data_IF_176251689867
#
_entry.id   IF_176251689867
#
_cell.length_a   1.000
_cell.length_b   1.000
_cell.length_c   1.000
_cell.angle_alpha   90.00
_cell.angle_beta   90.00
_cell.angle_gamma   90.00
#
_symmetry.space_group_name_H-M   'P 1'
#
loop_
_entity.id
_entity.type
_entity.pdbx_description
1 polymer ?
#
# COMPACT_ATOMS: atom_id res chain seq x y z
N UNK A 1 24.01 -1.46 -4.85
CA UNK A 1 23.76 -3.21 -5.27
C UNK A 1 24.21 -4.07 -4.05
N UNK A 2 25.67 -3.72 -3.41
CA UNK A 2 25.77 -4.73 -2.21
C UNK A 2 25.58 -4.63 -0.59
N UNK A 3 24.54 -3.43 -0.47
CA UNK A 3 24.33 -2.84 0.49
C UNK A 3 23.17 -3.62 1.06
N UNK A 4 22.05 -4.25 0.38
CA UNK A 4 21.07 -4.98 0.53
C UNK A 4 21.34 -6.50 0.83
N UNK A 5 21.97 -6.93 0.03
CA UNK A 5 22.61 -8.58 0.35
C UNK A 5 23.38 -8.23 2.23
N UNK A 6 24.24 -7.81 2.45
CA UNK A 6 25.07 -7.18 3.54
C UNK A 6 24.56 -6.79 4.48
N UNK A 7 22.97 -6.16 4.57
CA UNK A 7 22.27 -5.88 5.29
C UNK A 7 21.51 -6.91 5.75
N UNK A 8 20.74 -7.42 4.69
CA UNK A 8 19.88 -8.95 5.02
C UNK A 8 20.55 -10.01 6.08
N UNK A 9 21.66 -9.98 5.41
CA UNK A 9 22.73 -11.24 6.14
C UNK A 9 23.44 -10.83 7.40
N UNK A 10 23.94 -9.54 7.74
CA UNK A 10 24.51 -8.93 8.84
C UNK A 10 23.73 -8.56 10.09
N UNK A 11 22.46 -8.64 9.66
CA UNK A 11 21.51 -8.22 10.55
C UNK A 11 20.37 -8.99 11.66
N UNK A 12 19.97 -9.82 10.67
CA UNK A 12 19.62 -11.60 11.57
C UNK A 12 21.07 -12.28 12.19
N UNK A 13 22.34 -11.89 11.68
CA UNK A 13 23.39 -12.21 12.26
C UNK A 13 23.81 -12.22 13.55
N UNK A 14 23.27 -10.31 13.86
CA UNK A 14 23.81 -10.03 14.65
C UNK A 14 22.28 -10.02 15.72
N UNK A 15 21.48 -10.18 15.32
CA UNK A 15 19.98 -9.91 16.43
C UNK A 15 19.25 -11.05 16.60
N UNK A 16 19.48 -12.06 15.87
CA UNK A 16 18.51 -13.26 15.51
C UNK A 16 19.29 -14.33 16.46
N UNK A 17 20.72 -14.35 16.71
CA UNK A 17 21.44 -15.56 17.12
C UNK A 17 21.39 -15.80 18.42
N UNK A 18 20.12 -16.88 18.93
CA UNK A 18 19.82 -17.10 20.18
C UNK A 18 21.08 -17.66 21.01
N UNK A 19 21.53 -16.65 22.49
CA UNK A 19 22.78 -16.21 22.97
C UNK A 19 23.51 -17.76 23.63
N UNK A 20 22.60 -18.99 23.32
CA UNK A 20 22.66 -20.33 23.82
C UNK A 20 22.27 -21.98 23.21
N UNK A 21 22.04 -21.40 22.13
CA UNK A 21 21.90 -23.30 21.49
C UNK A 21 23.50 -23.24 20.70
N UNK A 22 23.28 -25.19 20.51
CA UNK A 22 23.87 -25.75 19.94
C UNK A 22 25.28 -25.10 18.34
N UNK A 23 26.01 -25.37 18.42
CA UNK A 23 26.57 -24.37 17.45
C UNK A 23 26.09 -24.59 15.75
N UNK A 24 25.76 -25.87 15.54
CA UNK A 24 25.08 -26.94 14.36
C UNK A 24 23.85 -25.92 13.89
N UNK A 25 23.15 -25.41 14.95
CA UNK A 25 21.35 -24.76 14.60
C UNK A 25 21.84 -23.49 14.47
N UNK A 26 22.88 -23.02 14.81
CA UNK A 26 23.09 -21.54 15.01
C UNK A 26 23.11 -20.84 13.41
N UNK A 27 23.80 -22.09 12.82
CA UNK A 27 24.04 -21.50 11.05
C UNK A 27 22.55 -21.68 10.71
N UNK A 28 21.97 -22.77 10.63
CA UNK A 28 20.47 -22.69 9.93
C UNK A 28 19.47 -22.16 10.30
N UNK A 29 19.55 -21.85 11.86
CA UNK A 29 18.46 -20.43 12.17
C UNK A 29 18.90 -19.41 11.12
N UNK A 30 20.05 -18.80 11.65
CA UNK A 30 20.82 -17.51 10.61
C UNK A 30 20.59 -17.68 9.20
N UNK A 31 20.61 -18.78 8.71
CA UNK A 31 20.38 -18.96 7.47
C UNK A 31 18.38 -19.03 6.70
N UNK A 32 17.69 -19.29 7.77
CA UNK A 32 16.63 -19.54 7.30
C UNK A 32 15.98 -17.84 8.05
N UNK A 33 16.55 -16.95 8.78
CA UNK A 33 16.26 -15.80 9.06
C UNK A 33 16.81 -14.73 8.22
N UNK A 34 17.83 -14.73 7.49
CA UNK A 34 18.17 -14.42 6.52
C UNK A 34 17.03 -14.75 5.30
N UNK A 35 16.61 -15.87 4.76
CA UNK A 35 15.70 -16.16 3.58
C UNK A 35 14.71 -14.83 4.24
N UNK A 36 13.74 -15.26 5.65
CA UNK A 36 12.98 -14.51 5.81
C UNK A 36 13.38 -12.94 5.19
N UNK A 37 14.03 -12.73 6.06
CA UNK A 37 14.40 -11.37 5.53
C UNK A 37 14.54 -10.36 4.48
N UNK A 38 14.77 -11.38 3.50
CA UNK A 38 15.18 -11.05 2.10
C UNK A 38 13.68 -11.20 1.18
N UNK A 39 13.14 -12.06 1.52
CA UNK A 39 11.55 -11.99 1.13
C UNK A 39 10.94 -11.15 1.02
N UNK A 40 11.14 -10.59 2.64
CA UNK A 40 10.02 -9.44 2.94
C UNK A 40 10.64 -8.20 2.38
N UNK A 41 12.52 -7.82 2.38
CA UNK A 41 12.78 -6.75 1.64
C UNK A 41 12.50 -6.46 0.39
N UNK A 42 12.39 -7.88 -0.67
CA UNK A 42 11.85 -7.87 -1.89
C UNK A 42 10.54 -7.38 -1.98
N UNK A 43 9.74 -8.24 -1.19
CA UNK A 43 7.94 -8.13 -1.27
C UNK A 43 8.15 -6.42 -0.95
N UNK A 44 8.41 -5.81 -0.21
CA UNK A 44 8.67 -4.31 0.04
C UNK A 44 9.24 -3.31 -0.67
N UNK A 45 10.01 -3.87 -1.35
CA UNK A 45 10.73 -3.31 -2.58
C UNK A 45 9.51 -3.18 -3.67
N UNK A 46 9.11 -4.41 -3.96
CA UNK A 46 7.72 -4.42 -5.13
C UNK A 46 6.95 -3.35 -4.76
N UNK A 47 5.83 -3.60 -3.23
CA UNK A 47 4.91 -2.75 -2.69
C UNK A 47 5.21 -1.33 -3.06
N UNK A 48 6.71 -0.83 -2.51
CA UNK A 48 7.10 0.90 -2.57
C UNK A 48 7.64 0.96 -4.50
N UNK A 49 7.34 -0.04 -5.23
CA UNK A 49 8.37 0.52 -6.65
C UNK A 49 6.63 0.51 -7.50
N UNK A 50 5.20 -0.32 -7.32
CA UNK A 50 4.03 -0.24 -7.74
C UNK A 50 3.51 0.81 -7.67
N UNK A 51 3.02 1.88 -8.90
CA UNK A 51 2.42 3.09 -8.38
C UNK A 51 0.79 2.52 -8.45
N UNK A 52 0.45 1.95 -9.09
CA UNK A 52 -0.96 1.81 -8.99
C UNK A 52 -1.25 0.57 -7.24
N UNK A 53 -1.98 0.91 -6.78
CA UNK A 53 -2.24 -0.09 -5.99
C UNK A 53 -3.86 -0.72 -6.04
N UNK A 54 -3.81 -1.97 -6.18
CA UNK A 54 -4.52 -2.73 -6.65
C UNK A 54 -4.66 -3.84 -5.58
N UNK A 55 -5.80 -3.99 -5.26
CA UNK A 55 -6.78 -4.91 -4.41
C UNK A 55 -5.78 -6.28 -4.18
N UNK A 56 -5.74 -6.93 -5.36
CA UNK A 56 -5.12 -8.32 -6.14
C UNK A 56 -3.68 -8.26 -5.78
N UNK A 57 -2.61 -6.50 -6.11
CA UNK A 57 -1.95 -6.69 -5.60
C UNK A 57 -0.92 -6.53 -3.92
N UNK A 58 -1.79 -6.54 -3.40
CA UNK A 58 -1.94 -6.28 -1.76
C UNK A 58 -1.93 -7.48 -1.56
N UNK A 59 -3.39 -8.47 -1.75
CA UNK A 59 -3.26 -9.69 -1.21
C UNK A 59 -2.05 -10.25 -1.95
N UNK A 60 -1.68 -10.47 -2.93
CA UNK A 60 -0.53 -11.21 -3.56
C UNK A 60 0.95 -11.09 -2.66
N UNK A 61 1.27 -9.84 -2.86
CA UNK A 61 2.55 -9.05 -1.91
C UNK A 61 1.77 -9.71 0.20
N UNK A 62 0.96 -9.44 0.48
CA UNK A 62 0.71 -10.32 1.65
C UNK A 62 0.61 -11.57 2.24
N UNK A 63 0.46 -12.32 1.09
CA UNK A 63 0.39 -13.89 0.56
C UNK A 63 2.12 -14.34 0.48
N UNK A 64 2.79 -13.12 -0.10
CA UNK A 64 4.30 -13.54 -0.32
C UNK A 64 5.35 -13.43 0.57
N UNK A 65 4.33 -12.14 1.70
CA UNK A 65 5.02 -12.04 2.79
C UNK A 65 4.72 -13.34 3.95
N UNK A 66 3.49 -13.60 4.08
CA UNK A 66 2.97 -14.94 4.92
C UNK A 66 3.52 -16.03 4.90
N UNK A 67 3.67 -16.07 3.32
CA UNK A 67 3.53 -17.92 3.07
C UNK A 67 5.01 -18.60 3.13
N UNK A 68 6.32 -18.04 3.70
CA UNK A 68 7.44 -18.42 3.98
C UNK A 68 7.31 -18.60 5.94
N UNK A 69 6.21 -18.22 6.47
CA UNK A 69 6.40 -18.56 7.77
C UNK A 69 5.68 -20.12 8.20
N UNK A 70 4.40 -20.68 8.01
CA UNK A 70 4.00 -21.94 7.64
C UNK A 70 4.28 -22.57 6.47
N UNK A 71 5.61 -22.13 5.92
CA UNK A 71 6.76 -22.95 5.12
C UNK A 71 7.69 -23.97 5.96
N UNK A 72 7.86 -22.33 6.52
CA UNK A 72 9.70 -23.29 7.54
C UNK A 72 9.02 -23.50 8.69
N UNK A 73 7.72 -23.67 9.26
CA UNK A 73 7.53 -24.61 10.10
C UNK A 73 6.68 -25.88 10.03
N UNK A 74 6.01 -25.84 8.94
CA UNK A 74 5.45 -27.47 7.58
C UNK A 74 6.36 -28.25 7.81
N UNK A 75 7.90 -27.80 6.84
CA UNK A 75 8.71 -28.29 6.48
C UNK A 75 9.26 -29.68 7.60
N UNK A 76 9.60 -29.31 8.30
CA UNK A 76 10.28 -29.98 9.57
C UNK A 76 9.45 -30.90 9.79
N UNK A 77 8.10 -30.88 9.91
CA UNK A 77 6.84 -31.95 10.07
C UNK A 77 6.81 -32.66 9.16
N UNK A 78 6.93 -32.17 7.94
CA UNK A 78 6.79 -33.07 7.02
C UNK A 78 7.85 -34.05 6.51
N UNK A 79 9.26 -33.63 7.37
CA UNK A 79 10.38 -34.59 7.26
C UNK A 79 10.32 -35.36 8.18
N UNK A 80 9.88 -35.13 9.42
CA UNK A 80 9.32 -36.12 10.70
C UNK A 80 8.14 -37.28 10.18
N UNK A 81 7.46 -37.18 9.18
CA UNK A 81 6.37 -37.81 8.91
C UNK A 81 7.09 -38.65 7.82
N UNK A 82 7.51 -37.98 7.17
CA UNK A 82 8.62 -38.91 5.77
C UNK A 82 9.14 -39.82 6.28
N UNK A 83 10.06 -40.18 7.74
CA UNK A 83 10.81 -41.01 8.11
C UNK A 83 12.59 -40.42 8.01
N UNK A 84 12.49 -39.63 7.23
CA UNK A 84 14.00 -38.91 6.90
C UNK A 84 14.31 -37.12 7.56
N UNK A 85 14.13 -37.47 9.16
CA UNK A 85 14.52 -36.21 10.06
C UNK A 85 16.47 -36.02 9.73
N UNK A 86 16.35 -34.64 9.27
CA UNK A 86 17.84 -34.12 9.18
C UNK A 86 18.02 -33.04 10.85
N UNK A 87 18.41 -33.86 11.53
CA UNK A 87 18.92 -33.46 12.91
C UNK A 87 19.06 -32.03 12.94
N UNK A 88 19.82 -31.55 11.93
CA UNK A 88 19.91 -30.17 12.12
C UNK A 88 19.25 -28.95 11.46
N UNK A 89 18.49 -29.20 11.18
CA UNK A 89 17.45 -28.38 10.91
C UNK A 89 15.68 -28.45 11.63
N UNK A 90 15.69 -29.55 12.26
CA UNK A 90 14.88 -29.48 13.25
C UNK A 90 14.47 -28.83 14.75
N UNK A 91 12.80 -27.85 14.28
CA UNK A 91 13.06 -26.88 15.43
C UNK A 91 13.64 -25.97 15.28
N UNK A 92 14.65 -25.30 14.71
CA UNK A 92 14.75 -24.32 14.20
C UNK A 92 13.92 -23.40 13.95
N UNK A 93 13.15 -23.13 13.47
CA UNK A 93 11.75 -22.29 12.91
C UNK A 93 11.15 -21.78 14.20
N UNK A 94 10.99 -22.68 14.98
CA UNK A 94 9.97 -22.64 16.37
C UNK A 94 11.06 -22.12 17.54
N UNK A 95 12.19 -22.54 17.12
CA UNK A 95 13.33 -21.16 18.25
C UNK A 95 13.41 -20.23 17.87
N UNK A 96 12.88 -19.86 16.24
CA UNK A 96 13.39 -18.34 16.00
C UNK A 96 12.53 -17.63 15.50
N UNK A 97 11.31 -18.31 15.77
CA UNK A 97 9.94 -17.41 15.72
C UNK A 97 9.37 -17.11 16.92
N UNK A 98 9.94 -18.11 18.28
CA UNK A 98 9.94 -17.40 19.60
C UNK A 98 11.27 -16.65 19.89
N UNK A 99 11.95 -16.07 18.99
CA UNK A 99 13.06 -15.15 19.43
C UNK A 99 12.16 -13.61 19.44
N UNK A 100 12.24 -12.64 20.31
CA UNK A 100 11.60 -11.13 20.07
C UNK A 100 12.82 -10.55 19.29
N UNK A 101 13.88 -10.79 19.66
CA UNK A 101 15.38 -10.33 18.95
C UNK A 101 14.91 -10.72 17.29
N UNK A 102 14.44 -11.71 17.02
CA UNK A 102 14.04 -12.01 15.38
C UNK A 102 13.29 -11.01 14.61
N UNK A 103 12.53 -10.59 15.98
CA UNK A 103 11.04 -9.95 15.06
C UNK A 103 11.48 -8.27 14.76
N UNK A 104 12.24 -8.11 15.93
CA UNK A 104 12.74 -6.93 15.96
C UNK A 104 13.86 -6.46 14.92
N UNK A 105 14.94 -7.68 14.36
CA UNK A 105 15.96 -7.64 13.73
C UNK A 105 15.30 -7.37 12.37
N UNK A 106 13.99 -8.29 11.70
CA UNK A 106 13.39 -8.36 10.60
C UNK A 106 12.94 -6.86 10.12
N UNK A 107 12.16 -6.12 11.62
CA UNK A 107 11.68 -4.72 11.02
C UNK A 107 12.67 -3.86 10.70
N UNK A 108 14.41 -3.83 11.53
CA UNK A 108 15.43 -3.03 11.50
C UNK A 108 15.84 -2.90 10.33
N UNK A 109 16.03 -4.65 9.31
CA UNK A 109 16.64 -4.72 7.43
C UNK A 109 15.50 -3.93 7.06
N UNK A 110 13.64 -4.32 7.42
CA UNK A 110 13.11 -3.73 5.99
C UNK A 110 13.03 -2.38 6.27
N UNK A 111 13.14 -1.47 7.43
CA UNK A 111 12.81 -0.59 7.40
C UNK A 111 13.92 0.49 6.52
N UNK A 112 15.62 -0.11 7.12
CA UNK A 112 17.08 0.34 6.94
C UNK A 112 17.01 0.04 5.01
N UNK A 113 16.63 -0.88 4.57
CA UNK A 113 16.32 -1.39 3.04
C UNK A 113 15.69 -0.73 2.83
N UNK A 114 14.13 -0.97 2.83
CA UNK A 114 13.20 -0.07 2.10
C UNK A 114 13.27 1.28 2.46
N UNK A 115 13.50 1.90 3.89
CA UNK A 115 13.45 3.48 4.29
C UNK A 115 14.32 4.39 3.10
N UNK A 116 15.96 3.71 2.68
CA UNK A 116 16.94 4.11 2.16
C UNK A 116 16.38 4.42 0.82
N UNK A 117 15.44 3.47 -0.30
CA UNK A 117 15.12 4.17 -1.55
C UNK A 117 14.15 4.36 -1.23
N UNK A 118 12.80 4.26 -0.40
CA UNK A 118 12.49 5.26 -0.10
C UNK A 118 12.23 7.10 0.05
N UNK A 119 13.55 7.22 0.39
CA UNK A 119 14.09 8.32 0.72
C UNK A 119 14.87 8.81 -0.85
N UNK A 120 15.74 8.06 -1.17
CA UNK A 120 16.06 8.12 -2.32
C UNK A 120 14.86 8.73 -3.65
N UNK A 121 14.14 7.74 -3.84
CA UNK A 121 12.93 8.44 -4.75
C UNK A 121 11.99 9.58 -4.49
N UNK A 122 11.97 9.56 -2.61
CA UNK A 122 11.50 11.00 -2.59
C UNK A 122 12.13 12.35 -2.40
N UNK A 123 13.32 12.14 -3.01
CA UNK A 123 13.96 13.20 -2.84
C UNK A 123 14.41 13.10 -4.73
N UNK A 124 14.55 12.42 -5.04
CA UNK A 124 14.22 12.25 -6.69
C UNK A 124 12.84 12.81 -7.08
N UNK A 125 11.48 12.37 -6.30
CA UNK A 125 10.16 13.57 -6.47
C UNK A 125 10.02 14.74 -6.62
N UNK A 126 11.15 15.68 -5.66
CA UNK A 126 11.34 16.71 -4.87
C UNK A 126 11.89 17.45 -5.77
N UNK A 127 13.45 16.95 -6.51
CA UNK A 127 13.87 17.97 -6.99
C UNK A 127 13.91 17.65 -8.41
N UNK A 128 13.67 16.63 -9.04
CA UNK A 128 13.49 15.99 -10.59
C UNK A 128 12.23 15.33 -10.81
N UNK A 129 11.00 16.14 -10.80
CA UNK A 129 9.57 15.74 -11.29
C UNK A 129 9.44 15.54 -12.93
N UNK A 130 8.77 13.88 -12.76
CA UNK A 130 9.04 13.18 -13.89
C UNK A 130 8.22 13.95 -14.94
N UNK A 131 8.38 13.72 -16.60
CA UNK A 131 7.57 14.50 -17.09
C UNK A 131 5.96 13.81 -16.82
N UNK A 132 5.64 12.71 -16.62
CA UNK A 132 4.83 11.82 -16.58
C UNK A 132 3.66 12.39 -15.09
N UNK A 133 4.65 12.86 -14.25
CA UNK A 133 4.28 13.53 -12.78
C UNK A 133 3.36 14.79 -13.30
N UNK A 134 3.95 15.79 -14.31
CA UNK A 134 3.18 17.06 -14.30
C UNK A 134 2.02 16.59 -14.85
N UNK A 135 2.18 15.69 -16.14
CA UNK A 135 1.02 15.10 -17.07
C UNK A 135 -0.51 15.01 -16.38
N UNK A 136 -0.05 14.14 -14.99
CA UNK A 136 -0.98 13.64 -14.30
C UNK A 136 -1.67 15.19 -13.14
N UNK A 137 -0.40 15.76 -13.04
CA UNK A 137 -0.71 17.15 -11.86
C UNK A 137 -1.94 18.00 -13.18
N UNK A 138 -1.25 18.07 -14.38
CA UNK A 138 -2.42 18.78 -15.45
C UNK A 138 -3.79 18.45 -15.62
N UNK A 139 -3.75 17.08 -15.77
CA UNK A 139 -4.91 15.98 -16.00
C UNK A 139 -6.04 16.82 -14.89
N UNK A 140 -5.33 16.36 -13.45
CA UNK A 140 -6.32 16.74 -11.87
C UNK A 140 -6.25 18.21 -11.41
N UNK A 141 -5.41 19.10 -12.51
CA UNK A 141 -5.81 20.77 -12.39
C UNK A 141 -7.21 20.73 -13.81
N UNK A 142 -7.33 20.17 -14.45
CA UNK A 142 -8.26 19.90 -15.44
C UNK A 142 -9.54 19.47 -14.89
N UNK A 143 -9.50 18.30 -14.69
CA UNK A 143 -10.55 18.06 -13.70
C UNK A 143 -10.82 18.87 -12.83
N UNK A 144 -10.27 19.38 -11.76
CA UNK A 144 -10.54 20.44 -10.74
C UNK A 144 -11.23 22.18 -11.83
N UNK A 145 -10.67 22.22 -12.73
CA UNK A 145 -11.72 23.28 -13.83
C UNK A 145 -12.77 23.12 -13.96
N UNK A 146 -12.83 22.17 -14.57
CA UNK A 146 -14.37 21.30 -15.03
C UNK A 146 -14.96 21.03 -14.26
N UNK A 147 -14.87 20.68 -12.93
CA UNK A 147 -15.59 21.03 -11.65
C UNK A 147 -15.84 22.07 -11.31
N UNK A 148 -15.22 22.61 -10.94
CA UNK A 148 -15.43 24.40 -10.61
C UNK A 148 -16.56 25.08 -11.58
N UNK A 149 -15.87 24.66 -13.39
CA UNK A 149 -16.62 25.40 -14.19
C UNK A 149 -18.16 24.55 -14.30
N UNK A 150 -18.46 23.42 -13.92
CA UNK A 150 -19.83 22.87 -13.68
C UNK A 150 -20.57 23.62 -12.50
N UNK A 151 -19.96 23.39 -11.41
CA UNK A 151 -20.11 24.06 -10.68
C UNK A 151 -20.93 25.83 -10.46
N UNK A 152 -20.04 26.66 -11.33
CA UNK A 152 -20.69 27.50 -11.70
C UNK A 152 -21.95 27.84 -12.68
N UNK A 153 -21.77 26.48 -13.58
CA UNK A 153 -22.64 26.95 -14.43
C UNK A 153 -24.18 25.90 -14.05
N UNK A 154 -24.03 25.55 -13.10
CA UNK A 154 -25.42 24.99 -12.27
C UNK A 154 -25.86 26.19 -11.13
N UNK A 155 -25.01 27.05 -11.05
CA UNK A 155 -25.82 28.31 -10.17
C UNK A 155 -26.81 29.49 -11.50
N UNK A 156 -25.97 29.71 -12.46
CA UNK A 156 -26.43 30.03 -13.54
C UNK A 156 -27.86 29.99 -14.07
N UNK A 157 -28.14 28.33 -14.12
CA UNK A 157 -29.48 27.86 -14.92
C UNK A 157 -30.80 27.64 -14.16
N UNK A 158 -30.46 28.27 -12.42
CA UNK A 158 -31.79 28.30 -11.48
C UNK A 158 -32.30 29.59 -11.68
N UNK A 159 -31.62 30.46 -12.06
CA UNK A 159 -32.15 31.83 -11.94
C UNK A 159 -33.09 32.76 -12.52
N UNK A 160 -33.06 31.79 -13.99
CA UNK A 160 -33.85 32.50 -15.36
C UNK A 160 -35.42 31.65 -15.59
N UNK A 161 -35.61 30.48 -15.08
CA UNK A 161 -37.04 29.84 -14.70
C UNK A 161 -38.63 30.65 -14.34
N UNK A 162 -37.63 31.77 -13.05
CA UNK A 162 -38.59 32.45 -12.17
C UNK A 162 -39.46 33.21 -12.83
N UNK A 163 -39.17 33.85 -13.85
CA UNK A 163 -39.36 35.61 -14.01
C UNK A 163 -40.41 35.15 -15.61
N UNK A 164 -40.51 34.22 -15.92
CA UNK A 164 -41.56 34.17 -16.98
C UNK A 164 -43.44 33.78 -16.81
N UNK A 165 -42.90 33.24 -15.43
CA UNK A 165 -44.92 32.80 -15.00
C UNK A 165 -45.83 33.81 -14.62
N UNK A 166 -45.42 34.69 -14.12
CA UNK A 166 -46.08 35.62 -13.41
C UNK A 166 -46.97 36.71 -14.25
N UNK A 167 -46.86 36.75 -15.29
CA UNK A 167 -47.20 37.88 -16.49
C UNK A 167 -48.47 37.38 -17.02
N UNK A 168 -48.31 35.88 -17.37
CA UNK A 168 -49.65 35.23 -17.88
C UNK A 168 -50.79 35.09 -17.00
N UNK A 169 -50.52 35.16 -15.71
CA UNK A 169 -51.85 35.10 -14.62
C UNK A 169 -52.58 35.94 -14.55
N UNK A 170 -52.01 37.58 -14.81
CA UNK A 170 -52.22 38.74 -14.07
C UNK A 170 -53.01 39.91 -15.25
N UNK A 171 -52.83 39.23 -16.66
CA UNK A 171 -53.63 39.68 -17.63
C UNK A 171 -54.83 38.63 -17.85
N UNK A 172 -55.03 37.23 -17.33
CA UNK A 172 -56.38 36.40 -16.99
C UNK A 172 -57.22 36.97 -15.88
N UNK A 173 -56.88 37.57 -15.11
CA UNK A 173 -57.60 38.41 -14.07
C UNK A 173 -58.13 39.70 -14.23
N UNK A 174 -57.76 40.52 -14.91
CA UNK A 174 -58.69 41.59 -15.34
C UNK A 174 -59.47 41.65 -15.86
N UNK A 175 -59.58 40.80 -16.76
CA UNK A 175 -60.92 40.61 -18.13
C UNK A 175 -61.74 39.46 -17.43
N UNK A 176 -61.72 39.09 -16.68
CA UNK A 176 -62.72 38.71 -15.92
C UNK A 176 -63.48 39.26 -14.62
N UNK A 177 -62.86 40.62 -13.99
CA UNK A 177 -63.43 41.67 -13.73
C UNK A 177 -64.34 42.84 -14.22
N UNK A 178 -64.43 42.82 -15.50
CA UNK A 178 -65.01 43.80 -16.00
C UNK A 178 -66.30 43.45 -16.76
N UNK A 179 -66.52 42.28 -17.21
CA UNK A 179 -67.96 41.52 -17.55
C UNK A 179 -68.95 41.61 -16.24
N UNK A 180 -68.38 41.92 -15.29
CA UNK A 180 -69.63 41.71 -14.04
C UNK A 180 -70.15 43.12 -13.70
N UNK A 181 -69.71 44.15 -14.34
CA UNK A 181 -69.87 45.82 -14.19
C UNK A 181 -70.45 46.33 -15.20
N UNK A 182 -71.52 45.66 -15.82
CA UNK A 182 -72.48 46.21 -17.19
C UNK A 182 -73.87 45.51 -17.13
N UNK A 183 -74.41 45.65 -16.02
CA UNK A 183 -75.82 45.15 -15.56
C UNK A 183 -76.58 46.76 -15.76
#
# INVERSE_FOLDING_TARGET
>A
MPTQSAACLLIPLYGATPYRTLPGHSLWVVGKAAYVALVLVVTAELALTVRNWTRLLAAVCTLSAALPFPFLLLVWRVELASGYLDEGTAGAADLLFATPGFWLALVAVVGLTAGSRYLERAVRWLFFPDRFMRLELELMRREAAGAAAAAAGAGTGAGEEGAGGEVGKQGRREEAGERGRRG
#
